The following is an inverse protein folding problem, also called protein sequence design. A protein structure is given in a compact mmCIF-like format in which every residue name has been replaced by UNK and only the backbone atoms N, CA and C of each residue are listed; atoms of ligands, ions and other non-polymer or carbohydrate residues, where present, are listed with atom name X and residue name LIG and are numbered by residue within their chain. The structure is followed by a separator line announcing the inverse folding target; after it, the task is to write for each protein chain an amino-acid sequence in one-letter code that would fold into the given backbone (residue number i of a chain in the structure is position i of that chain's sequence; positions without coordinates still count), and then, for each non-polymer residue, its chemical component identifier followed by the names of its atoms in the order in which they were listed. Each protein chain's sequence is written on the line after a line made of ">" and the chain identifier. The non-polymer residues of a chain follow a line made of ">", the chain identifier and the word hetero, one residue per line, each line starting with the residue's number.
data_IF_945082640187
#
_entry.id   IF_945082640187
#
_cell.length_a   1.000
_cell.length_b   1.000
_cell.length_c   1.000
_cell.angle_alpha   90.00
_cell.angle_beta   90.00
_cell.angle_gamma   90.00
#
_symmetry.space_group_name_H-M   'P 1'
#
loop_
_entity.id
_entity.type
_entity.pdbx_description
1 polymer ?
#
# COMPACT_ATOMS: atom_id res chain seq x y z
N UNK A 1 5.14 83.16 25.79
CA UNK A 1 4.76 82.31 24.44
C UNK A 1 4.47 80.91 24.92
N UNK A 2 3.36 80.66 25.48
CA UNK A 2 2.94 78.85 26.04
C UNK A 2 2.04 78.65 25.67
N UNK A 3 1.74 77.57 24.66
CA UNK A 3 1.30 76.76 23.84
C UNK A 3 0.46 75.70 24.80
N UNK A 4 -0.61 75.62 25.27
CA UNK A 4 -1.42 74.59 25.77
C UNK A 4 -2.36 73.41 24.51
N UNK A 5 -1.24 72.22 25.20
CA UNK A 5 -1.75 71.02 24.17
C UNK A 5 -3.22 70.85 25.29
N UNK A 6 -4.18 70.55 24.54
CA UNK A 6 -5.59 69.62 24.46
C UNK A 6 -5.51 68.58 24.81
N UNK A 7 -6.40 68.15 25.88
CA UNK A 7 -5.97 66.88 26.34
C UNK A 7 -6.99 66.40 25.30
N UNK A 8 -6.59 65.63 24.44
CA UNK A 8 -8.11 64.95 23.54
C UNK A 8 -8.44 63.52 24.70
N UNK A 9 -9.98 63.83 24.29
CA UNK A 9 -11.23 62.35 25.34
C UNK A 9 -10.42 61.08 25.30
N UNK A 10 -10.21 60.37 26.54
CA UNK A 10 -9.88 59.07 26.67
C UNK A 10 -11.21 57.99 26.30
N UNK A 11 -12.13 58.59 25.70
CA UNK A 11 -13.49 57.52 25.20
C UNK A 11 -13.67 57.07 24.21
N UNK A 12 -12.69 57.55 22.92
CA UNK A 12 -13.12 56.94 22.02
C UNK A 12 -11.82 55.73 21.01
N UNK A 13 -11.01 55.64 21.99
CA UNK A 13 -9.92 54.49 21.71
C UNK A 13 -10.62 52.74 22.14
N UNK A 14 -11.81 53.03 23.09
CA UNK A 14 -12.36 51.91 23.33
C UNK A 14 -12.93 51.04 22.25
N UNK A 15 -13.56 51.74 21.57
CA UNK A 15 -14.98 51.05 20.75
C UNK A 15 -14.50 50.70 19.12
N UNK A 16 -12.88 50.66 18.94
CA UNK A 16 -12.40 50.33 17.71
C UNK A 16 -11.87 48.75 18.15
N UNK A 17 -11.28 48.65 19.13
CA UNK A 17 -10.73 46.88 19.85
C UNK A 17 -11.95 46.39 19.60
N UNK A 18 -12.99 46.56 20.07
CA UNK A 18 -13.93 45.75 20.32
C UNK A 18 -14.35 45.00 18.72
N UNK A 19 -14.57 46.23 17.40
CA UNK A 19 -14.88 45.29 16.31
C UNK A 19 -13.84 45.11 15.62
N UNK A 20 -12.41 44.84 16.11
CA UNK A 20 -11.07 43.91 15.91
C UNK A 20 -11.49 42.63 16.32
N UNK A 21 -11.76 42.62 17.76
CA UNK A 21 -12.16 41.09 18.14
C UNK A 21 -12.90 40.27 18.20
N UNK A 22 -14.26 40.88 17.08
CA UNK A 22 -15.40 40.07 16.54
C UNK A 22 -15.53 39.59 15.05
N UNK A 23 -14.23 40.05 14.22
CA UNK A 23 -13.20 39.57 13.20
C UNK A 23 -12.33 38.51 13.18
N UNK A 24 -11.91 37.42 14.60
CA UNK A 24 -11.77 36.28 15.22
C UNK A 24 -13.01 35.79 14.76
N UNK A 25 -13.77 35.39 13.08
CA UNK A 25 -14.73 35.18 12.99
C UNK A 25 -13.50 33.58 12.82
N UNK A 26 -13.99 32.37 14.06
CA UNK A 26 -13.87 31.15 14.12
C UNK A 26 -13.99 30.66 12.49
N UNK A 27 -12.35 30.56 11.86
CA UNK A 27 -12.39 29.65 10.55
C UNK A 27 -12.69 28.29 11.44
N UNK A 28 -13.76 27.64 11.33
CA UNK A 28 -13.95 26.31 11.89
C UNK A 28 -13.13 25.61 10.58
N UNK A 29 -12.07 24.86 10.64
CA UNK A 29 -11.24 24.28 9.84
C UNK A 29 -12.32 23.28 8.56
N UNK A 30 -12.18 23.63 7.85
CA UNK A 30 -13.15 22.49 6.89
C UNK A 30 -12.79 21.39 6.51
N UNK A 31 -13.10 20.65 7.25
CA UNK A 31 -12.86 19.03 7.33
C UNK A 31 -12.45 18.35 5.93
N UNK A 32 -11.35 18.62 5.17
CA UNK A 32 -10.90 18.19 4.26
C UNK A 32 -11.62 16.62 3.95
N UNK A 33 -11.95 16.69 2.85
CA UNK A 33 -12.87 14.90 3.12
C UNK A 33 -11.30 13.98 3.53
N UNK A 34 -11.62 12.58 4.17
CA UNK A 34 -10.51 12.08 4.06
C UNK A 34 -9.34 11.63 3.20
N UNK A 35 -7.87 11.54 3.00
CA UNK A 35 -7.42 10.60 2.59
C UNK A 35 -7.67 9.40 2.11
N UNK A 36 -7.90 8.81 0.93
CA UNK A 36 -8.22 7.53 1.22
C UNK A 36 -7.29 6.74 -0.22
N UNK A 37 -6.97 5.40 0.01
CA UNK A 37 -5.83 4.70 -0.92
C UNK A 37 -7.22 3.57 -0.88
N UNK A 38 -7.34 2.87 -1.84
CA UNK A 38 -7.61 1.35 -2.35
C UNK A 38 -7.29 0.84 -3.48
N UNK A 39 -7.86 0.30 -4.05
CA UNK A 39 -7.54 -1.13 -5.26
C UNK A 39 -8.77 -1.19 -6.14
N UNK A 40 -8.49 -0.80 -7.87
CA UNK A 40 -9.67 -1.41 -8.46
C UNK A 40 -9.03 -2.99 -9.02
N UNK A 41 -9.78 -3.88 -8.40
CA UNK A 41 -9.60 -5.53 -8.68
C UNK A 41 -10.34 -6.23 -9.51
N UNK A 42 -10.11 -7.50 -9.83
CA UNK A 42 -10.74 -8.18 -10.17
C UNK A 42 -10.71 -9.44 -9.09
N UNK A 43 -11.77 -9.79 -7.93
CA UNK A 43 -11.72 -10.80 -7.43
C UNK A 43 -11.73 -12.04 -7.48
N UNK A 44 -10.56 -12.50 -6.99
CA UNK A 44 -9.95 -14.02 -6.66
C UNK A 44 -11.00 -15.14 -6.53
N UNK A 45 -10.34 -16.59 -6.51
CA UNK A 45 -11.44 -17.38 -6.08
C UNK A 45 -13.14 -18.04 -6.63
N UNK A 46 -12.92 -17.97 -7.92
CA UNK A 46 -14.30 -17.91 -8.77
C UNK A 46 -15.30 -16.62 -8.16
N UNK A 47 -15.11 -16.01 -7.08
CA UNK A 47 -16.50 -14.61 -7.02
C UNK A 47 -16.42 -14.24 -8.55
N UNK A 48 -17.46 -13.71 -8.74
CA UNK A 48 -17.99 -13.29 -9.62
C UNK A 48 -16.82 -12.35 -10.19
N UNK A 49 -16.82 -12.38 -12.12
CA UNK A 49 -15.99 -11.68 -12.73
C UNK A 49 -15.91 -10.25 -13.19
N UNK A 50 -16.90 -9.89 -12.33
CA UNK A 50 -16.97 -8.18 -12.22
C UNK A 50 -16.03 -7.47 -11.01
N UNK A 51 -15.32 -7.23 -12.06
CA UNK A 51 -14.74 -5.92 -11.32
C UNK A 51 -14.59 -4.99 -10.51
N UNK A 52 -13.89 -4.71 -9.29
CA UNK A 52 -14.94 -4.29 -7.76
C UNK A 52 -13.34 -3.21 -7.13
N UNK A 53 -13.85 -2.15 -6.41
CA UNK A 53 -13.18 -1.47 -5.54
C UNK A 53 -13.31 -1.93 -4.35
N UNK A 54 -11.96 -1.97 -3.84
CA UNK A 54 -11.92 -2.01 -2.27
C UNK A 54 -11.28 -1.26 -1.64
N UNK A 55 -11.62 -0.15 -0.23
CA UNK A 55 -11.02 0.73 0.14
C UNK A 55 -9.92 0.18 1.24
N UNK A 56 -8.79 -0.11 0.95
CA UNK A 56 -7.69 0.05 1.90
C UNK A 56 -7.15 0.74 2.79
N UNK A 57 -7.05 1.79 2.79
CA UNK A 57 -6.18 2.65 3.80
C UNK A 57 -6.45 4.04 4.13
N UNK A 58 -6.70 4.58 5.12
CA UNK A 58 -6.99 5.78 5.05
C UNK A 58 -5.68 6.79 5.90
N UNK A 59 -5.62 8.10 5.44
CA UNK A 59 -4.47 8.67 6.25
C UNK A 59 -4.93 9.47 7.52
N UNK A 60 -4.47 9.51 8.71
CA UNK A 60 -4.75 10.12 9.98
C UNK A 60 -3.53 10.66 10.60
N UNK A 61 -4.12 12.02 10.28
CA UNK A 61 -2.46 12.63 10.38
C UNK A 61 -0.92 12.47 9.95
N UNK A 62 0.07 11.63 10.32
CA UNK A 62 0.90 11.44 9.53
C UNK A 62 1.01 10.29 9.33
N UNK A 63 -0.20 9.39 10.04
CA UNK A 63 0.07 7.94 9.72
C UNK A 63 -1.28 7.49 8.40
N UNK A 64 -1.24 6.06 8.32
CA UNK A 64 -1.88 5.86 7.19
C UNK A 64 -2.39 4.22 8.48
N UNK A 65 -3.67 4.26 7.93
CA UNK A 65 -4.62 3.19 9.27
C UNK A 65 -5.20 2.18 7.77
N UNK A 66 -5.10 1.05 8.53
CA UNK A 66 -5.98 0.45 7.49
C UNK A 66 -7.06 0.26 8.09
N UNK A 67 -7.98 -0.11 6.51
CA UNK A 67 -9.47 -0.47 6.77
C UNK A 67 -10.47 -1.16 6.71
N UNK A 68 -9.77 -2.46 7.88
CA UNK A 68 -10.02 -3.80 7.75
C UNK A 68 -10.57 -4.17 8.74
N UNK A 69 -11.27 -2.82 9.79
CA UNK A 69 -12.75 -3.33 10.79
C UNK A 69 -13.72 -2.13 10.81
N UNK A 70 -14.54 -2.30 11.25
CA UNK A 70 -16.07 -1.90 10.90
C UNK A 70 -15.60 -0.20 12.47
N UNK A 71 -14.84 -0.56 13.05
CA UNK A 71 -14.61 0.52 13.99
C UNK A 71 -14.26 1.81 13.38
N UNK A 72 -12.81 1.56 12.54
CA UNK A 72 -12.29 2.17 11.84
C UNK A 72 -12.77 3.02 10.69
N UNK A 73 -14.04 1.90 9.92
CA UNK A 73 -15.07 2.75 8.60
C UNK A 73 -15.98 3.35 9.53
N UNK A 74 -16.14 2.89 10.94
CA UNK A 74 -17.27 4.04 11.74
C UNK A 74 -16.95 5.59 12.46
N UNK A 75 -15.88 5.08 12.59
CA UNK A 75 -14.56 6.64 13.01
C UNK A 75 -14.77 7.42 11.29
N UNK A 76 -14.38 6.84 10.71
CA UNK A 76 -14.59 7.66 9.12
C UNK A 76 -15.68 7.91 8.23
N UNK A 77 -16.68 7.94 8.96
CA UNK A 77 -18.47 8.45 9.03
C UNK A 77 -18.15 9.00 7.60
N UNK A 78 -18.62 7.91 6.64
CA UNK A 78 -19.07 8.64 5.26
C UNK A 78 -17.67 8.47 4.20
N UNK A 79 -17.17 7.49 3.78
CA UNK A 79 -16.11 7.51 2.31
C UNK A 79 -16.67 7.34 1.79
N UNK A 80 -18.17 7.62 1.27
CA UNK A 80 -19.22 8.31 -0.05
C UNK A 80 -18.51 9.44 -0.21
N UNK A 81 -16.96 9.31 -1.06
CA UNK A 81 -16.31 9.79 -1.81
C UNK A 81 -16.75 10.25 -2.82
N UNK A 82 -17.02 11.50 -3.50
CA UNK A 82 -17.79 11.98 -4.90
C UNK A 82 -17.05 11.77 -6.02
N UNK A 83 -15.56 10.96 -5.45
CA UNK A 83 -15.36 10.82 -7.22
C UNK A 83 -13.54 9.91 -6.19
N UNK A 84 -13.47 9.40 -7.33
CA UNK A 84 -11.92 8.56 -7.36
C UNK A 84 -10.87 8.50 -8.56
N UNK A 85 -9.81 8.76 -8.33
CA UNK A 85 -8.64 9.09 -9.58
C UNK A 85 -7.91 7.56 -9.70
N UNK A 86 -8.20 7.26 -10.60
CA UNK A 86 -7.42 5.35 -11.09
C UNK A 86 -6.26 6.13 -11.95
N UNK A 87 -5.01 5.43 -10.89
CA UNK A 87 -3.84 5.54 -11.00
C UNK A 87 -3.05 4.72 -11.18
N UNK A 88 -1.41 4.63 -12.14
CA UNK A 88 -0.39 3.63 -12.55
C UNK A 88 0.13 4.25 -12.73
N UNK A 89 1.57 4.26 -12.27
CA UNK A 89 3.09 4.57 -12.73
C UNK A 89 3.14 5.87 -12.90
N UNK A 90 2.49 6.43 -12.06
CA UNK A 90 2.42 8.12 -11.41
C UNK A 90 1.82 9.08 -12.08
N UNK A 91 0.63 8.29 -13.17
CA UNK A 91 -0.28 8.58 -14.01
C UNK A 91 -1.61 8.53 -13.73
N UNK A 92 -2.72 9.51 -14.02
CA UNK A 92 -4.05 9.74 -13.94
C UNK A 92 -4.58 8.64 -15.05
N UNK A 93 -5.04 7.28 -14.85
CA UNK A 93 -6.00 6.77 -16.15
C UNK A 93 -7.38 7.01 -16.12
N UNK A 94 -8.18 7.91 -15.15
CA UNK A 94 -9.37 8.12 -15.44
C UNK A 94 -9.99 9.02 -13.35
N UNK A 95 -11.01 9.36 -14.00
CA UNK A 95 -12.16 9.04 -12.76
C UNK A 95 -13.41 7.91 -13.01
N UNK A 96 -13.54 7.38 -11.24
CA UNK A 96 -14.57 6.74 -11.29
C UNK A 96 -15.51 7.24 -10.29
N UNK A 97 -16.73 6.66 -10.40
CA UNK A 97 -17.54 6.99 -8.87
C UNK A 97 -18.02 5.48 -8.40
N UNK A 98 -17.79 5.09 -7.35
CA UNK A 98 -18.16 4.30 -6.43
C UNK A 98 -19.68 4.23 -5.96
N UNK A 99 -20.10 2.80 -6.06
CA UNK A 99 -21.89 2.92 -4.91
C UNK A 99 -20.96 2.03 -4.33
N UNK A 100 -21.93 2.30 -3.13
CA UNK A 100 -21.73 0.54 -2.68
C UNK A 100 -23.24 -0.37 -2.74
N UNK A 101 -23.09 -1.64 -2.94
CA UNK A 101 -23.92 -2.48 -3.49
C UNK A 101 -25.12 -2.93 -2.40
N UNK A 102 -24.26 -3.00 -1.37
CA UNK A 102 -25.40 -2.93 0.44
C UNK A 102 -25.21 -2.37 0.61
N UNK A 103 -25.66 -1.34 0.75
CA UNK A 103 -25.88 0.55 1.85
C UNK A 103 -26.44 -0.41 3.16
N UNK A 104 -28.14 -1.19 2.90
CA UNK A 104 -28.75 -1.38 3.98
C UNK A 104 -28.20 -2.52 4.82
N UNK A 105 -27.24 -3.28 4.88
CA UNK A 105 -26.80 -4.43 5.70
C UNK A 105 -26.11 -3.64 6.85
N UNK A 106 -26.77 -3.79 8.03
CA UNK A 106 -26.48 -2.99 8.95
C UNK A 106 -25.25 -4.01 10.02
N UNK A 107 -25.04 -5.58 9.82
CA UNK A 107 -24.59 -6.71 10.30
C UNK A 107 -23.24 -6.89 9.29
N UNK A 108 -22.44 -5.95 9.15
CA UNK A 108 -21.00 -6.48 8.96
C UNK A 108 -20.28 -6.85 10.29
N UNK A 109 -20.99 -7.13 11.26
CA UNK A 109 -20.73 -7.29 13.00
C UNK A 109 -19.78 -8.39 13.00
N UNK A 110 -19.78 -9.45 12.42
CA UNK A 110 -19.21 -10.74 12.23
C UNK A 110 -18.60 -11.70 11.07
N UNK A 111 -17.25 -11.37 10.86
CA UNK A 111 -16.29 -12.31 10.07
C UNK A 111 -16.16 -11.60 8.29
N UNK A 112 -17.02 -10.41 8.07
CA UNK A 112 -16.80 -10.42 6.97
C UNK A 112 -16.20 -9.20 6.38
N UNK A 113 -15.62 -8.02 7.55
CA UNK A 113 -15.36 -6.54 6.51
C UNK A 113 -14.33 -6.32 5.83
N UNK A 114 -12.99 -7.16 6.13
CA UNK A 114 -11.66 -6.83 5.32
C UNK A 114 -11.84 -7.33 4.08
N UNK A 115 -12.34 -8.86 3.86
CA UNK A 115 -12.08 -9.48 2.12
C UNK A 115 -13.45 -9.15 1.29
N UNK A 116 -14.54 -9.17 2.35
CA UNK A 116 -15.90 -8.91 1.24
C UNK A 116 -16.91 -7.75 1.24
N UNK A 117 -15.93 -6.90 1.84
CA UNK A 117 -16.83 -4.89 1.55
C UNK A 117 -15.46 -4.85 0.38
N UNK A 118 -17.05 -5.05 -0.72
CA UNK A 118 -16.42 -4.20 -2.15
C UNK A 118 -17.52 -3.23 -2.58
N UNK A 119 -17.20 -2.39 -3.31
CA UNK A 119 -17.58 -1.49 -4.30
C UNK A 119 -17.65 -1.77 -4.90
N UNK A 120 -18.77 -1.20 -6.33
CA UNK A 120 -18.68 -1.52 -7.83
C UNK A 120 -18.44 0.23 -8.17
N UNK A 121 -17.88 0.26 -9.42
CA UNK A 121 -18.01 1.11 -10.30
C UNK A 121 -19.42 1.98 -10.86
N UNK A 122 -19.45 3.21 -10.83
CA UNK A 122 -21.33 3.41 -11.46
C UNK A 122 -21.33 3.04 -13.34
N UNK A 123 -19.81 3.40 -13.34
CA UNK A 123 -20.13 2.94 -14.88
C UNK A 123 -18.88 2.33 -15.20
N UNK A 124 -18.94 0.84 -15.13
CA UNK A 124 -17.89 -0.22 -15.26
C UNK A 124 -17.19 0.24 -16.58
N UNK A 125 -17.92 0.40 -17.80
CA UNK A 125 -17.60 0.01 -18.88
C UNK A 125 -16.52 1.24 -19.32
N UNK A 126 -16.26 2.55 -18.51
CA UNK A 126 -15.80 3.45 -18.88
C UNK A 126 -14.07 2.97 -17.90
N UNK A 127 -14.28 2.25 -16.98
CA UNK A 127 -12.92 1.76 -16.08
C UNK A 127 -11.73 1.03 -17.15
N UNK A 128 -10.85 1.05 -17.17
CA UNK A 128 -9.87 1.20 -18.01
C UNK A 128 -9.39 -0.52 -17.12
N UNK A 129 -9.11 -1.16 -18.39
CA UNK A 129 -8.37 -2.45 -17.87
C UNK A 129 -6.88 -2.55 -18.45
N UNK A 130 -5.83 -3.06 -17.27
CA UNK A 130 -4.71 -3.47 -18.34
C UNK A 130 -4.36 -4.68 -17.43
N UNK A 131 -3.91 -5.87 -18.76
CA UNK A 131 -3.78 -6.59 -18.59
C UNK A 131 -3.03 -7.44 -17.69
N UNK A 132 -2.80 -8.27 -16.55
CA UNK A 132 -1.26 -9.13 -15.78
C UNK A 132 -0.80 -10.22 -17.07
N UNK A 133 -0.09 -9.38 -17.51
CA UNK A 133 0.72 -10.85 -18.28
C UNK A 133 1.66 -11.99 -17.98
N UNK A 134 1.87 -11.28 -16.67
CA UNK A 134 2.89 -11.52 -16.00
C UNK A 134 2.62 -12.60 -14.90
N UNK A 135 0.94 -13.03 -14.42
CA UNK A 135 -0.02 -13.68 -13.90
C UNK A 135 0.96 -12.91 -12.34
N UNK A 136 1.41 -12.15 -11.91
CA UNK A 136 2.21 -11.85 -10.88
C UNK A 136 1.27 -11.80 -9.78
N UNK A 137 0.10 -11.29 -10.00
CA UNK A 137 -1.31 -10.69 -8.42
C UNK A 137 -1.97 -11.99 -7.99
N UNK A 138 -1.45 -13.40 -8.54
CA UNK A 138 -2.14 -14.36 -8.03
C UNK A 138 -1.78 -14.80 -6.42
N UNK A 139 -2.54 -15.14 -5.66
CA UNK A 139 -2.86 -15.35 -4.14
C UNK A 139 -3.18 -17.22 -4.18
N UNK A 140 -4.18 -17.21 -3.10
CA UNK A 140 -4.28 -18.70 -3.06
C UNK A 140 -4.90 -19.72 -4.06
N UNK A 141 -5.70 -18.51 -5.15
CA UNK A 141 -6.17 -18.65 -6.08
C UNK A 141 -5.66 -18.07 -7.53
N UNK A 142 -5.93 -18.69 -8.83
CA UNK A 142 -5.37 -17.90 -10.18
C UNK A 142 -5.16 -16.89 -9.62
N UNK A 143 -4.41 -16.21 -10.56
CA UNK A 143 -3.65 -15.01 -10.75
C UNK A 143 -5.10 -14.26 -11.97
N UNK A 144 -5.69 -13.51 -11.49
CA UNK A 144 -5.97 -12.33 -12.30
C UNK A 144 -5.55 -11.99 -13.73
N UNK A 145 -7.14 -12.30 -14.65
CA UNK A 145 -6.45 -11.36 -15.87
C UNK A 145 -6.51 -10.15 -16.25
N UNK A 146 -6.61 -9.09 -15.02
CA UNK A 146 -5.96 -8.03 -15.27
C UNK A 146 -5.55 -7.81 -13.90
N UNK A 147 -4.77 -7.24 -13.90
CA UNK A 147 -3.68 -6.32 -12.65
C UNK A 147 -4.69 -5.57 -11.68
N UNK A 148 -4.45 -5.36 -10.35
CA UNK A 148 -5.00 -4.59 -9.86
C UNK A 148 -4.54 -3.06 -10.36
N UNK A 149 -5.48 -1.96 -10.30
CA UNK A 149 -5.33 -0.52 -10.22
C UNK A 149 -5.12 0.36 -9.05
N UNK A 150 -4.18 1.04 -8.60
CA UNK A 150 -4.81 2.29 -7.82
C UNK A 150 -5.77 3.16 -7.60
N UNK A 151 -7.03 3.27 -6.56
CA UNK A 151 -7.43 4.24 -6.13
C UNK A 151 -7.00 5.02 -5.07
N UNK A 152 -7.02 6.71 -5.77
CA UNK A 152 -7.08 7.42 -4.44
C UNK A 152 -7.90 8.73 -4.85
N UNK A 153 -8.67 8.98 -2.99
CA UNK A 153 -9.77 9.70 -3.05
C UNK A 153 -9.42 11.43 -3.62
N UNK A 154 -8.60 12.03 -3.73
CA UNK A 154 -7.25 12.90 -4.13
C UNK A 154 -6.83 12.41 -5.55
N UNK A 155 -6.60 13.71 -6.13
CA UNK A 155 -6.35 13.83 -7.37
C UNK A 155 -4.52 14.00 -6.85
N UNK A 156 -3.67 13.21 -6.36
CA UNK A 156 -2.61 12.84 -5.69
C UNK A 156 -2.21 11.55 -6.13
N UNK A 157 -0.93 11.79 -7.34
CA UNK A 157 -0.88 10.17 -8.22
C UNK A 157 0.75 10.42 -9.03
N UNK A 158 1.32 11.36 -8.58
CA UNK A 158 2.58 11.86 -8.92
C UNK A 158 3.43 10.60 -8.40
N UNK A 159 4.36 10.31 -8.99
CA UNK A 159 5.31 9.55 -8.87
C UNK A 159 6.99 10.07 -8.69
N UNK A 160 7.73 10.90 -7.42
CA UNK A 160 8.31 12.17 -7.68
C UNK A 160 9.53 11.04 -7.37
N UNK A 161 9.66 9.90 -7.33
CA UNK A 161 11.48 9.12 -7.23
C UNK A 161 11.24 8.37 -8.07
N UNK A 162 9.79 8.25 -9.26
CA UNK A 162 9.85 7.54 -10.83
C UNK A 162 10.41 6.10 -10.71
N UNK A 163 9.94 5.39 -9.46
CA UNK A 163 10.12 3.57 -9.85
C UNK A 163 9.99 2.97 -10.76
N UNK A 164 10.92 2.32 -11.50
CA UNK A 164 10.78 1.44 -12.85
C UNK A 164 11.80 0.11 -12.85
N UNK A 165 10.70 -1.04 -13.22
CA UNK A 165 11.48 -2.08 -13.43
C UNK A 165 12.73 -2.08 -13.99
N UNK A 166 13.88 -3.11 -13.23
CA UNK A 166 15.03 -3.29 -13.82
C UNK A 166 15.38 -4.44 -13.37
N UNK A 167 16.43 -5.19 -14.37
CA UNK A 167 16.81 -6.79 -13.85
C UNK A 167 17.64 -6.65 -13.11
N UNK A 168 18.06 -7.29 -11.31
CA UNK A 168 19.06 -7.62 -11.19
C UNK A 168 19.89 -8.55 -11.90
N UNK A 169 21.10 -8.20 -11.79
CA UNK A 169 22.24 -8.90 -12.33
C UNK A 169 22.61 -9.83 -11.20
N UNK A 170 23.82 -10.74 -11.06
CA UNK A 170 24.26 -11.60 -10.41
C UNK A 170 25.26 -11.48 -9.00
N UNK A 171 25.73 -9.99 -8.99
CA UNK A 171 26.61 -9.19 -8.15
C UNK A 171 24.88 -9.24 -7.16
N UNK A 172 24.35 -8.88 -6.94
CA UNK A 172 23.38 -8.66 -5.97
C UNK A 172 23.09 -10.27 -5.28
N UNK A 173 23.57 -11.19 -5.60
CA UNK A 173 23.07 -12.00 -5.04
C UNK A 173 24.54 -12.64 -3.96
N UNK A 174 25.31 -12.20 -4.70
CA UNK A 174 26.70 -11.68 -3.16
C UNK A 174 25.89 -10.79 -1.94
N UNK A 175 25.80 -9.57 -2.14
CA UNK A 175 25.58 -8.86 -1.42
C UNK A 175 23.81 -9.10 -0.84
N UNK A 176 22.81 -9.43 -1.32
CA UNK A 176 21.92 -10.26 -0.32
C UNK A 176 22.33 -11.57 -0.03
N UNK A 177 23.25 -12.34 0.35
CA UNK A 177 22.93 -13.73 0.37
C UNK A 177 23.43 -13.55 2.19
N UNK A 178 24.12 -12.19 2.77
CA UNK A 178 23.93 -12.63 4.15
C UNK A 178 22.75 -11.83 4.75
N UNK A 179 22.15 -10.91 4.09
CA UNK A 179 20.62 -10.46 4.75
C UNK A 179 19.79 -11.25 4.41
N UNK A 180 19.44 -11.75 3.13
CA UNK A 180 18.60 -13.29 2.90
C UNK A 180 19.06 -14.33 4.30
N UNK A 181 20.22 -14.76 4.46
CA UNK A 181 20.36 -15.69 5.66
C UNK A 181 20.15 -15.26 7.12
N UNK A 182 20.06 -14.09 6.96
CA UNK A 182 19.24 -12.96 8.22
C UNK A 182 18.37 -13.10 8.40
N UNK A 183 17.65 -13.11 7.35
CA UNK A 183 15.83 -13.28 7.81
C UNK A 183 15.23 -14.82 7.59
N UNK A 184 16.26 -15.25 6.70
CA UNK A 184 15.71 -17.31 6.66
C UNK A 184 16.53 -17.95 7.62
N UNK A 185 17.43 -17.30 8.25
CA UNK A 185 18.06 -18.36 8.95
C UNK A 185 17.13 -18.48 10.55
N UNK A 186 16.33 -17.78 10.43
CA UNK A 186 15.14 -17.71 11.91
C UNK A 186 14.18 -19.24 11.65
N UNK A 187 14.16 -19.37 10.27
CA UNK A 187 13.67 -20.35 10.00
C UNK A 187 14.11 -21.91 9.71
N UNK A 188 15.30 -21.83 9.88
CA UNK A 188 16.20 -23.59 9.66
C UNK A 188 15.68 -23.82 8.30
N UNK A 189 16.42 -23.44 7.38
CA UNK A 189 16.27 -23.93 6.12
C UNK A 189 16.51 -25.16 5.88
N UNK A 190 15.78 -26.03 5.40
CA UNK A 190 15.78 -27.12 5.61
C UNK A 190 15.79 -27.56 3.63
N UNK A 191 16.36 -28.77 3.34
CA UNK A 191 15.73 -29.41 1.75
C UNK A 191 15.44 -31.07 2.29
N UNK A 192 14.74 -31.25 1.04
CA UNK A 192 14.28 -33.05 1.42
C UNK A 192 14.71 -33.76 0.33
N UNK A 193 15.58 -34.45 0.74
CA UNK A 193 16.29 -35.20 -0.62
C UNK A 193 15.61 -36.47 -0.98
N UNK A 194 14.84 -37.49 0.09
CA UNK A 194 14.15 -38.14 -0.38
C UNK A 194 12.85 -38.44 0.09
N UNK A 195 12.24 -37.23 -0.48
CA UNK A 195 10.98 -36.58 0.09
C UNK A 195 10.53 -36.23 1.21
N UNK A 196 9.36 -35.68 1.59
CA UNK A 196 9.13 -34.46 2.38
C UNK A 196 9.13 -35.65 3.92
N UNK A 197 9.39 -36.76 3.97
CA UNK A 197 10.13 -37.29 5.43
C UNK A 197 11.24 -37.57 5.93
N UNK A 198 12.08 -36.81 4.90
CA UNK A 198 13.32 -36.81 4.91
C UNK A 198 14.40 -35.60 4.96
N UNK A 199 13.62 -34.84 5.42
CA UNK A 199 14.07 -32.77 5.68
C UNK A 199 15.41 -32.66 6.38
N UNK A 200 16.72 -32.36 5.91
CA UNK A 200 17.57 -32.27 6.42
C UNK A 200 17.50 -30.32 6.08
N UNK A 201 18.83 -29.69 7.70
CA UNK A 201 19.08 -28.89 7.22
C UNK A 201 20.17 -28.20 6.04
N UNK A 202 19.36 -27.10 5.52
CA UNK A 202 20.36 -26.54 4.38
C UNK A 202 21.25 -25.61 4.58
N UNK A 203 22.82 -25.45 4.22
CA UNK A 203 23.36 -24.69 4.18
C UNK A 203 23.86 -24.31 2.65
N UNK A 204 22.26 -23.44 2.16
CA UNK A 204 22.38 -22.66 1.33
C UNK A 204 23.85 -21.42 1.05
N UNK A 205 23.46 -21.31 -0.64
CA UNK A 205 24.83 -20.62 -0.90
C UNK A 205 24.05 -19.81 -1.86
N UNK A 206 24.88 -18.61 -2.22
CA UNK A 206 24.62 -17.81 -3.08
C UNK A 206 24.38 -17.83 -4.67
N UNK A 207 25.20 -19.10 -4.89
CA UNK A 207 24.72 -19.96 -6.21
C UNK A 207 23.28 -20.54 -5.92
N UNK A 208 22.61 -20.70 -5.06
CA UNK A 208 21.52 -20.80 -4.26
C UNK A 208 20.28 -20.28 -4.49
N UNK A 209 20.48 -18.77 -4.71
CA UNK A 209 19.69 -18.02 -4.90
C UNK A 209 19.24 -17.39 -6.63
N UNK A 210 17.93 -17.08 -6.52
CA UNK A 210 17.11 -16.64 -7.62
C UNK A 210 17.02 -15.44 -7.35
N UNK A 211 16.86 -14.57 -8.35
CA UNK A 211 16.68 -13.14 -8.71
C UNK A 211 15.38 -12.88 -9.17
N UNK A 212 14.36 -12.65 -8.82
CA UNK A 212 13.12 -12.44 -9.46
C UNK A 212 13.05 -10.89 -10.45
N UNK A 213 12.82 -9.95 -9.59
CA UNK A 213 12.51 -8.44 -9.67
C UNK A 213 13.26 -7.72 -9.13
N UNK A 214 13.26 -6.26 -9.76
CA UNK A 214 14.08 -5.37 -9.12
C UNK A 214 13.50 -4.26 -9.66
N UNK A 215 13.48 -2.72 -8.55
CA UNK A 215 12.61 -1.99 -9.28
C UNK A 215 14.04 -0.42 -8.83
N UNK A 216 14.66 0.39 -9.30
CA UNK A 216 14.98 1.37 -9.19
C UNK A 216 14.35 2.58 -9.24
N UNK A 217 14.33 3.61 -8.15
CA UNK A 217 13.62 5.00 -8.44
C UNK A 217 15.17 5.85 -8.92
N UNK A 218 14.56 6.97 -9.36
CA UNK A 218 15.22 8.11 -9.97
C UNK A 218 16.49 8.68 -9.44
N UNK A 219 16.23 8.38 -7.62
CA UNK A 219 17.08 8.85 -6.65
C UNK A 219 18.26 7.92 -6.79
N UNK A 220 18.28 6.51 -7.35
CA UNK A 220 19.18 5.45 -7.04
C UNK A 220 18.89 4.50 -5.85
N UNK A 221 17.70 4.84 -5.14
CA UNK A 221 17.20 3.41 -4.48
C UNK A 221 16.55 2.27 -5.37
N UNK A 222 17.18 0.95 -4.84
CA UNK A 222 16.31 -0.09 -5.64
C UNK A 222 16.01 -1.52 -4.52
N UNK A 223 15.34 -1.65 -4.83
CA UNK A 223 14.43 -2.61 -4.67
C UNK A 223 13.96 -3.94 -5.10
N UNK A 224 14.98 -5.07 -4.52
CA UNK A 224 15.19 -6.11 -5.39
C UNK A 224 14.58 -7.56 -4.61
N UNK A 225 13.92 -7.94 -5.27
CA UNK A 225 13.74 -9.27 -4.96
C UNK A 225 14.10 -10.18 -5.22
N UNK A 226 14.43 -11.36 -4.12
CA UNK A 226 15.64 -12.53 -4.43
C UNK A 226 14.96 -12.97 -3.12
N UNK A 227 15.12 -14.71 -3.42
CA UNK A 227 14.60 -15.97 -2.71
C UNK A 227 15.81 -17.11 -3.18
N UNK A 228 15.21 -18.51 -2.51
CA UNK A 228 16.06 -19.63 -2.65
C UNK A 228 15.55 -20.36 -4.04
N UNK A 229 16.35 -21.04 -4.62
CA UNK A 229 15.67 -21.59 -6.00
C UNK A 229 14.80 -22.80 -5.32
N UNK A 230 13.22 -22.80 -5.23
CA UNK A 230 12.78 -23.95 -5.12
C UNK A 230 12.97 -25.23 -5.41
N UNK A 231 14.09 -25.50 -6.99
CA UNK A 231 13.79 -26.58 -7.05
C UNK A 231 14.85 -27.38 -6.69
N UNK A 232 15.58 -26.78 -5.65
CA UNK A 232 16.64 -27.69 -5.21
C UNK A 232 16.35 -27.69 -3.99
N UNK A 233 14.95 -27.60 -3.45
CA UNK A 233 14.68 -28.04 -2.26
C UNK A 233 14.43 -28.89 -2.22
N UNK A 234 13.56 -29.68 -2.90
CA UNK A 234 13.02 -31.42 -3.59
C UNK A 234 12.00 -31.23 -2.11
N UNK A 235 11.21 -30.30 -1.67
CA UNK A 235 10.19 -30.74 -0.29
C UNK A 235 8.98 -30.41 -1.30
N UNK A 236 7.72 -31.34 -1.05
CA UNK A 236 6.57 -31.24 -1.84
C UNK A 236 5.46 -30.32 -0.91
N UNK A 237 6.21 -29.43 -0.09
CA UNK A 237 5.64 -28.16 0.97
C UNK A 237 5.26 -27.20 0.09
N UNK A 238 3.85 -26.77 0.88
CA UNK A 238 3.50 -25.39 0.78
C UNK A 238 4.76 -24.62 0.96
N UNK A 239 4.88 -23.14 -0.09
CA UNK A 239 5.75 -22.36 0.18
C UNK A 239 5.86 -21.45 1.69
N UNK A 240 6.06 -22.05 2.06
CA UNK A 240 6.46 -21.04 3.81
C UNK A 240 7.03 -19.66 3.38
N UNK A 241 7.16 -18.63 4.63
CA UNK A 241 7.59 -17.50 4.43
C UNK A 241 9.16 -17.86 4.03
N UNK A 242 9.89 -18.35 4.59
CA UNK A 242 11.24 -18.90 4.33
C UNK A 242 11.71 -19.19 2.88
N UNK A 243 10.85 -19.93 2.23
CA UNK A 243 10.61 -20.16 0.94
C UNK A 243 9.87 -19.25 -0.35
N UNK A 244 9.32 -17.99 0.20
CA UNK A 244 8.55 -17.03 -0.76
C UNK A 244 10.60 -16.10 -1.14
N UNK A 245 9.61 -15.55 -2.37
CA UNK A 245 10.67 -14.11 -2.47
C UNK A 245 10.65 -12.96 -0.82
N UNK A 246 11.76 -12.58 -1.16
CA UNK A 246 12.55 -11.46 -0.05
C UNK A 246 12.29 -10.06 -0.69
N UNK A 247 11.94 -9.03 -0.14
CA UNK A 247 12.62 -7.61 -0.96
C UNK A 247 13.17 -7.09 -0.08
N UNK A 248 13.90 -6.76 -0.56
CA UNK A 248 15.41 -5.83 0.31
C UNK A 248 15.47 -4.24 -0.71
N UNK A 249 15.61 -3.25 0.16
CA UNK A 249 15.84 -1.92 0.18
C UNK A 249 17.07 -1.70 0.21
N UNK A 250 17.95 -1.36 -1.40
CA UNK A 250 19.01 -0.86 -1.35
C UNK A 250 19.02 0.82 -1.15
N UNK A 251 19.99 1.79 0.09
CA UNK A 251 20.11 2.53 0.09
C UNK A 251 21.52 2.96 0.08
N UNK A 252 22.17 3.32 -1.31
CA UNK A 252 23.82 3.54 -0.77
C UNK A 252 24.16 1.96 -0.62
N UNK A 253 25.06 2.15 0.19
CA UNK A 253 25.77 0.83 1.14
C UNK A 253 24.65 -0.16 2.33
N UNK A 254 23.70 0.73 2.58
CA UNK A 254 22.48 0.03 3.71
C UNK A 254 21.72 -0.62 2.57
N UNK A 255 21.33 -1.63 3.45
CA UNK A 255 20.82 -3.12 2.60
C UNK A 255 19.40 -3.04 4.11
N UNK A 256 18.62 -2.88 3.61
CA UNK A 256 17.07 -2.95 4.78
C UNK A 256 16.20 -4.21 3.93
N UNK A 257 15.40 -5.16 4.95
CA UNK A 257 14.71 -6.14 4.77
C UNK A 257 13.11 -5.23 4.73
N UNK A 258 12.53 -5.22 3.63
CA UNK A 258 11.42 -4.79 3.24
C UNK A 258 10.11 -5.21 3.69
N UNK A 259 10.24 -7.13 3.48
CA UNK A 259 8.83 -7.94 2.96
C UNK A 259 9.10 -8.96 2.52
N UNK A 260 7.90 -9.99 2.76
CA UNK A 260 8.40 -10.90 1.42
C UNK A 260 6.90 -11.25 0.89
N UNK A 261 6.70 -12.11 0.33
CA UNK A 261 5.32 -12.39 -0.19
C UNK A 261 4.57 -11.86 -1.02
N UNK A 262 5.44 -10.59 -1.44
CA UNK A 262 4.49 -8.85 -2.21
C UNK A 262 5.41 -9.10 -3.76
N UNK A 263 4.34 -8.56 -4.32
CA UNK A 263 4.50 -8.27 -5.86
C UNK A 263 3.90 -6.53 -5.83
N UNK A 264 4.76 -6.06 -6.33
CA UNK A 264 4.73 -4.72 -6.42
C UNK A 264 3.49 -3.97 -6.87
N UNK A 265 2.19 -3.10 -6.79
CA UNK A 265 0.94 -2.84 -7.28
C UNK A 265 1.09 -1.56 -7.83
N UNK A 266 1.63 -0.55 -7.50
CA UNK A 266 2.37 0.90 -7.94
C UNK A 266 2.82 1.28 -6.92
N UNK A 267 3.32 2.73 -7.48
CA UNK A 267 4.66 3.57 -6.76
C UNK A 267 3.41 4.62 -7.51
N UNK A 268 3.41 6.08 -6.53
CA UNK A 268 3.31 7.04 -6.05
C UNK A 268 2.96 8.05 -4.94
N UNK A 269 3.17 9.24 -4.43
CA UNK A 269 2.60 10.27 -3.84
C UNK A 269 1.22 10.57 -3.61
N UNK A 270 0.58 9.55 -2.67
CA UNK A 270 -0.36 9.19 -2.65
C UNK A 270 -0.96 10.53 -1.24
N UNK A 271 -0.43 10.93 -0.51
CA UNK A 271 -0.47 11.72 0.15
C UNK A 271 0.15 13.30 0.04
N UNK A 272 0.63 13.41 -0.71
CA UNK A 272 1.24 14.76 -1.40
C UNK A 272 2.30 15.33 -0.50
N UNK A 273 3.12 14.65 -0.38
CA UNK A 273 4.59 15.14 1.12
C UNK A 273 5.93 15.14 -0.25
N UNK A 274 5.94 14.67 -0.94
CA UNK A 274 6.94 14.48 -1.98
C UNK A 274 7.87 13.75 -2.05
N UNK A 275 7.33 12.30 -1.53
CA UNK A 275 7.88 11.31 -1.24
C UNK A 275 7.10 9.94 -2.09
N UNK A 276 7.43 9.18 -2.65
CA UNK A 276 6.39 7.87 -3.30
C UNK A 276 6.25 7.02 -2.01
N UNK A 277 4.69 6.41 -2.12
CA UNK A 277 4.36 5.30 -1.54
C UNK A 277 4.81 3.76 -2.31
N UNK A 278 4.95 2.95 -2.01
CA UNK A 278 4.85 1.16 -2.67
C UNK A 278 3.50 0.45 -1.92
N UNK A 279 3.08 0.56 -2.74
CA UNK A 279 1.57 -0.83 -2.80
C UNK A 279 2.14 -1.81 -3.11
N UNK A 280 1.97 -2.43 -2.70
CA UNK A 280 2.02 -4.38 -3.08
C UNK A 280 1.23 -5.09 -2.41
N UNK A 281 0.63 -6.17 -3.64
CA UNK A 281 -0.22 -7.05 -3.45
C UNK A 281 0.44 -7.95 -2.46
N UNK A 282 -0.04 -8.55 -1.42
CA UNK A 282 0.26 -9.75 -0.37
C UNK A 282 -0.42 -11.01 -0.68
N UNK A 283 0.41 -12.21 -0.57
CA UNK A 283 -0.23 -13.39 -0.43
C UNK A 283 0.76 -14.76 -0.06
N UNK A 284 0.18 -15.06 1.09
CA UNK A 284 0.91 -15.73 1.95
C UNK A 284 0.39 -16.93 2.58
N UNK A 285 0.90 -18.17 3.31
CA UNK A 285 -0.24 -18.85 3.42
C UNK A 285 -1.23 -18.32 4.23
N UNK A 286 -2.22 -18.83 4.24
CA UNK A 286 -3.93 -18.89 3.88
C UNK A 286 -4.24 -16.96 4.45
N UNK A 287 -3.36 -16.34 3.94
CA UNK A 287 -3.58 -14.99 3.79
C UNK A 287 -3.43 -13.94 2.36
N UNK A 288 -4.26 -13.23 2.19
CA UNK A 288 -3.84 -12.62 1.37
C UNK A 288 -4.35 -11.22 1.28
N UNK A 289 -3.80 -9.62 1.03
CA UNK A 289 -4.18 -8.79 1.39
C UNK A 289 -2.93 -7.15 0.76
N UNK A 290 -2.95 -6.46 0.81
CA UNK A 290 -2.30 -5.39 0.58
C UNK A 290 -1.06 -4.59 1.27
N UNK A 291 -0.06 -3.82 1.29
CA UNK A 291 0.72 -3.75 2.33
C UNK A 291 0.95 -2.03 1.52
N UNK A 292 0.96 -1.29 2.14
CA UNK A 292 1.29 0.08 1.93
C UNK A 292 2.57 0.47 2.79
N UNK A 293 3.47 0.48 1.63
CA UNK A 293 4.81 1.18 2.76
C UNK A 293 5.12 2.36 2.35
N UNK A 294 5.40 2.96 3.25
CA UNK A 294 5.83 4.76 3.25
C UNK A 294 6.30 5.74 4.08
N UNK A 295 6.63 6.74 4.33
CA UNK A 295 7.01 7.42 5.14
C UNK A 295 8.68 7.15 4.94
N UNK A 296 9.58 7.62 3.65
CA UNK A 296 10.97 6.98 3.31
C UNK A 296 10.69 5.73 3.12
N UNK A 297 9.78 4.84 3.42
CA UNK A 297 10.24 3.47 3.18
C UNK A 297 9.99 2.88 4.69
N UNK A 298 10.13 3.36 5.33
CA UNK A 298 10.54 3.31 6.77
C UNK A 298 9.75 2.92 7.71
N UNK A 299 8.12 2.88 6.93
CA UNK A 299 7.02 2.34 7.93
C UNK A 299 5.83 1.68 6.71
N UNK A 300 5.60 0.51 7.51
CA UNK A 300 4.37 -0.15 6.57
C UNK A 300 3.01 -0.44 7.36
N UNK A 301 1.94 -0.13 6.81
CA UNK A 301 0.75 -0.78 7.31
C UNK A 301 0.05 -1.84 6.60
N UNK A 302 -0.64 -2.66 6.82
CA UNK A 302 -1.14 -3.63 6.16
C UNK A 302 -2.92 -4.07 5.94
N UNK A 303 -3.21 -4.47 5.09
CA UNK A 303 -4.73 -4.65 5.16
C UNK A 303 -4.65 -6.01 4.45
N UNK A 304 -4.79 -6.93 5.42
CA UNK A 304 -4.77 -8.15 5.47
C UNK A 304 -5.75 -9.21 5.48
N UNK A 305 -6.08 -10.22 4.98
CA UNK A 305 -7.34 -11.28 5.42
C UNK A 305 -7.17 -12.76 5.37
N UNK A 306 -7.63 -13.46 6.43
CA UNK A 306 -7.55 -14.82 6.37
C UNK A 306 -8.39 -15.74 5.65
N UNK A 307 -7.67 -17.09 5.12
CA UNK A 307 -8.97 -17.73 5.04
C UNK A 307 -9.30 -18.78 6.25
N UNK A 308 -8.78 -18.93 7.29
CA UNK A 308 -9.12 -19.49 8.08
C UNK A 308 -9.65 -18.76 9.45
#
# INVERSE_FOLDING_TARGET
>A
MHVRLETLGRRQAVSLWLAFLILLTLSLPATADPLVLGVFEQPQCKQESTRSARLLFAKTGDRWVALNNQYEFSENRHLTLPSWTIVLDGRNLGNLKLRDPNPASPTLKDWYYGRDKLYVPENPEKVPTVKNESKSFGGWCQAPEARPLVLVSRANFDDPEKWKPFSPDQSYKQSLYLPLKLVVGRFNAIHCIEGADHSEPWDFKPEDLVLYKGYRSAFGKELVSIGIDLTKIGCDSIVEPQWSNHWFLFDGEKIEFIGNQMELVDSGDYDNDGRSELLFWYSGYNRDGYVLIYDDLRQKVEYLWGYH
#
